data_IF_523327701511
#
_entry.id   IF_523327701511
#
_cell.length_a   1.000
_cell.length_b   1.000
_cell.length_c   1.000
_cell.angle_alpha   90.00
_cell.angle_beta   90.00
_cell.angle_gamma   90.00
#
_symmetry.space_group_name_H-M   'P 1'
#
loop_
_entity.id
_entity.type
_entity.pdbx_description
1 polymer ?
#
# COMPACT_ATOMS: atom_id res chain seq x y z
N UNK A 1 -21.33 13.60 -23.26
CA UNK A 1 -21.09 12.39 -22.18
C UNK A 1 -21.02 12.94 -20.72
N UNK A 2 -21.86 12.71 -19.96
CA UNK A 2 -21.16 13.23 -17.99
C UNK A 2 -20.28 12.38 -17.47
N UNK A 3 -19.24 13.05 -17.44
CA UNK A 3 -18.54 12.39 -16.61
C UNK A 3 -18.71 11.82 -15.23
N UNK A 4 -19.30 10.20 -15.13
CA UNK A 4 -19.78 9.88 -13.63
C UNK A 4 -18.48 8.85 -13.28
N UNK A 5 -18.58 9.42 -11.90
CA UNK A 5 -17.95 7.77 -10.89
C UNK A 5 -18.27 6.92 -10.85
N UNK A 6 -17.82 5.42 -10.92
CA UNK A 6 -18.33 4.44 -10.76
C UNK A 6 -17.70 4.05 -9.78
N UNK A 7 -18.76 3.01 -8.77
CA UNK A 7 -18.64 2.29 -7.62
C UNK A 7 -19.34 1.59 -7.68
N UNK A 8 -18.95 0.10 -7.26
CA UNK A 8 -19.28 -1.40 -7.31
C UNK A 8 -20.45 -1.28 -5.67
N UNK A 9 -19.69 -1.18 -5.10
CA UNK A 9 -20.45 -1.42 -3.28
C UNK A 9 -20.10 0.28 -2.50
N UNK A 10 -20.73 1.25 -2.26
CA UNK A 10 -20.52 2.43 -1.50
C UNK A 10 -21.74 2.23 -0.36
N UNK A 11 -21.14 2.53 0.78
CA UNK A 11 -21.07 2.27 2.22
C UNK A 11 -20.82 3.69 3.23
N UNK A 12 -21.98 4.60 3.49
CA UNK A 12 -21.78 5.90 3.54
C UNK A 12 -22.62 6.73 4.74
N UNK A 13 -22.55 7.47 5.64
CA UNK A 13 -23.87 8.59 6.21
C UNK A 13 -23.86 7.73 7.29
N UNK A 14 -22.38 7.81 8.76
CA UNK A 14 -22.64 7.14 9.58
C UNK A 14 -23.20 5.26 9.94
N UNK A 15 -23.35 4.66 8.77
CA UNK A 15 -23.81 3.16 8.41
C UNK A 15 -22.91 2.22 9.15
N UNK A 16 -23.70 1.49 9.93
CA UNK A 16 -23.20 0.58 10.30
C UNK A 16 -23.14 -1.18 9.98
N UNK A 17 -22.32 -1.56 9.62
CA UNK A 17 -22.46 -2.80 8.61
C UNK A 17 -21.49 -3.99 9.69
N UNK A 18 -22.43 -5.26 9.82
CA UNK A 18 -21.61 -6.34 10.14
C UNK A 18 -20.82 -6.91 9.51
N UNK A 19 -21.30 -7.63 8.05
CA UNK A 19 -20.35 -8.58 7.48
C UNK A 19 -20.90 -8.35 6.21
N UNK A 20 -19.52 -7.62 4.91
CA UNK A 20 -19.50 -7.96 3.43
C UNK A 20 -18.70 -8.94 3.36
N UNK A 21 -19.71 -10.35 2.63
CA UNK A 21 -18.66 -10.97 1.43
C UNK A 21 -18.90 -11.06 0.79
N UNK A 22 -17.36 -11.05 -0.26
CA UNK A 22 -17.65 -11.39 -1.74
C UNK A 22 -17.25 -12.28 -2.39
N UNK A 23 -17.79 -13.89 -2.74
CA UNK A 23 -17.09 -14.57 -3.32
C UNK A 23 -17.27 -14.93 -4.74
N UNK A 24 -17.93 -13.70 -5.03
CA UNK A 24 -18.17 -13.44 -6.77
C UNK A 24 -17.29 -12.40 -7.42
N UNK A 25 -17.87 -11.51 -8.04
CA UNK A 25 -17.44 -10.62 -8.90
C UNK A 25 -17.52 -9.16 -8.51
N UNK A 26 -17.07 -7.90 -8.00
CA UNK A 26 -17.31 -7.01 -8.06
C UNK A 26 -16.54 -5.45 -9.19
N UNK A 27 -17.04 -5.03 -9.46
CA UNK A 27 -16.56 -4.59 -10.46
C UNK A 27 -17.06 -2.86 -10.37
N UNK A 28 -16.06 -2.14 -10.76
CA UNK A 28 -16.56 -0.70 -11.54
C UNK A 28 -15.44 0.10 -12.63
N UNK A 29 -15.84 0.49 -13.36
CA UNK A 29 -15.74 0.89 -14.70
C UNK A 29 -15.60 2.66 -15.42
N UNK A 30 -14.95 3.14 -15.00
CA UNK A 30 -15.11 4.74 -15.47
C UNK A 30 -14.41 5.23 -16.55
N UNK A 31 -14.76 5.60 -17.87
CA UNK A 31 -13.85 5.80 -18.85
C UNK A 31 -13.14 7.20 -18.46
N UNK A 32 -13.79 8.69 -17.95
CA UNK A 32 -13.37 9.37 -17.94
C UNK A 32 -13.77 10.06 -16.58
N UNK A 33 -13.65 9.54 -15.64
CA UNK A 33 -13.65 9.80 -14.03
C UNK A 33 -13.00 8.29 -13.15
N UNK A 34 -13.74 9.27 -11.86
CA UNK A 34 -12.76 7.85 -11.17
C UNK A 34 -13.69 6.69 -11.15
N UNK A 35 -12.70 5.28 -10.15
CA UNK A 35 -13.64 3.88 -10.30
C UNK A 35 -13.49 3.46 -9.56
N UNK A 36 -14.29 2.94 -7.92
CA UNK A 36 -14.31 2.71 -6.97
C UNK A 36 -15.03 1.35 -6.70
N UNK A 37 -14.06 -0.09 -6.33
CA UNK A 37 -14.77 -1.40 -6.23
C UNK A 37 -15.80 -1.36 -5.01
N UNK A 38 -15.22 -1.00 -3.91
CA UNK A 38 -15.98 -0.67 -2.71
C UNK A 38 -15.29 0.71 -2.18
N UNK A 39 -16.12 1.48 -1.78
CA UNK A 39 -15.77 2.87 -0.75
C UNK A 39 -16.97 2.98 0.39
N UNK A 40 -15.89 3.00 1.15
CA UNK A 40 -16.28 3.21 2.92
C UNK A 40 -16.24 4.78 3.07
N UNK A 41 -16.63 5.32 3.29
CA UNK A 41 -17.04 6.99 4.24
C UNK A 41 -17.75 7.10 4.92
N UNK A 42 -17.74 8.65 5.24
CA UNK A 42 -18.50 9.48 6.07
C UNK A 42 -18.80 8.21 7.93
N UNK A 43 -17.74 8.43 8.14
CA UNK A 43 -18.16 7.75 9.72
C UNK A 43 -18.81 6.08 9.75
N UNK A 44 -18.62 5.70 9.00
CA UNK A 44 -19.38 4.34 8.68
C UNK A 44 -18.30 3.46 8.95
N UNK A 45 -18.62 2.00 9.65
CA UNK A 45 -18.48 1.41 10.40
C UNK A 45 -18.52 -0.69 9.47
N UNK A 46 -17.38 -0.79 9.04
CA UNK A 46 -17.45 -2.21 8.91
C UNK A 46 -16.96 -3.29 9.62
N UNK A 47 -17.61 -4.22 10.30
CA UNK A 47 -17.32 -5.12 11.51
C UNK A 47 -16.15 -6.37 10.66
N UNK A 48 -16.97 -6.74 9.13
CA UNK A 48 -15.67 -7.31 8.90
C UNK A 48 -16.49 -7.57 7.05
N UNK A 49 -14.94 -7.39 6.16
CA UNK A 49 -15.26 -7.12 4.62
C UNK A 49 -14.53 -8.68 4.82
N UNK A 50 -14.76 -9.62 3.94
CA UNK A 50 -14.46 -10.75 3.56
C UNK A 50 -14.37 -10.91 1.91
N UNK A 51 -12.93 -10.59 1.51
CA UNK A 51 -12.96 -10.96 -0.41
C UNK A 51 -12.49 -12.11 -0.41
N UNK A 52 -13.30 -13.10 -0.92
CA UNK A 52 -12.74 -14.90 -1.33
C UNK A 52 -12.44 -14.46 -2.88
N UNK A 53 -13.42 -13.70 -3.77
CA UNK A 53 -14.11 -13.37 -5.06
C UNK A 53 -12.78 -12.07 -5.66
N UNK A 54 -13.32 -11.67 -6.39
CA UNK A 54 -12.65 -10.69 -7.26
C UNK A 54 -13.33 -9.43 -6.83
N UNK A 55 -12.39 -8.42 -7.22
CA UNK A 55 -12.74 -6.82 -7.04
C UNK A 55 -11.84 -6.43 -7.96
N UNK A 56 -12.36 -6.30 -9.09
CA UNK A 56 -11.76 -5.62 -10.25
C UNK A 56 -12.30 -3.77 -10.90
N UNK A 57 -11.32 -3.20 -10.38
CA UNK A 57 -11.58 -1.77 -11.40
C UNK A 57 -10.59 -1.19 -12.39
N UNK A 58 -11.22 -0.77 -12.93
CA UNK A 58 -10.81 0.20 -14.27
C UNK A 58 -11.06 1.65 -14.80
N UNK A 59 -10.04 2.73 -14.61
CA UNK A 59 -10.21 3.75 -14.59
C UNK A 59 -9.40 4.12 -16.23
N UNK A 60 -10.02 4.70 -16.70
CA UNK A 60 -9.73 5.22 -18.37
C UNK A 60 -8.53 6.42 -18.17
N UNK A 61 -8.81 7.42 -17.57
CA UNK A 61 -8.38 8.71 -17.66
C UNK A 61 -7.99 9.15 -16.16
N UNK A 62 -9.01 8.77 -14.93
CA UNK A 62 -8.82 9.43 -13.38
C UNK A 62 -8.31 8.15 -12.63
N UNK A 63 -8.04 7.94 -11.48
CA UNK A 63 -7.76 6.90 -10.39
C UNK A 63 -8.64 6.29 -10.06
N UNK A 64 -8.06 4.84 -10.28
CA UNK A 64 -8.71 3.57 -9.61
C UNK A 64 -8.44 2.96 -8.36
N UNK A 65 -9.39 2.77 -7.49
CA UNK A 65 -9.15 2.02 -5.92
C UNK A 65 -10.12 0.95 -5.83
N UNK A 66 -9.33 -0.29 -6.15
CA UNK A 66 -10.32 -1.47 -5.12
C UNK A 66 -10.95 -1.30 -3.85
N UNK A 67 -10.38 -0.94 -2.83
CA UNK A 67 -10.94 -0.28 -1.49
C UNK A 67 -10.86 0.77 -1.48
N UNK A 68 -11.65 2.31 -1.22
CA UNK A 68 -11.37 2.90 -0.11
C UNK A 68 -12.32 2.95 1.21
N UNK A 69 -11.21 3.85 2.08
CA UNK A 69 -11.80 4.02 3.27
C UNK A 69 -11.63 5.56 3.55
N UNK A 70 -12.40 6.21 3.30
CA UNK A 70 -12.15 8.01 3.54
C UNK A 70 -13.13 8.62 5.08
N UNK A 71 -12.84 9.74 4.92
CA UNK A 71 -13.60 10.50 6.42
C UNK A 71 -14.22 9.64 7.61
N UNK A 72 -12.92 9.36 8.55
CA UNK A 72 -12.92 8.82 9.68
C UNK A 72 -13.84 7.30 9.87
N UNK A 73 -13.74 6.74 8.60
CA UNK A 73 -14.51 5.50 8.25
C UNK A 73 -13.80 4.39 9.21
N UNK A 74 -14.25 3.08 9.79
CA UNK A 74 -13.63 2.00 9.87
C UNK A 74 -14.07 0.48 8.97
N UNK A 75 -12.80 0.19 8.81
CA UNK A 75 -13.03 -1.36 8.87
C UNK A 75 -12.55 -2.29 9.97
N UNK A 76 -13.00 -2.90 10.87
CA UNK A 76 -12.63 -3.90 12.25
C UNK A 76 -11.55 -4.62 11.15
N UNK A 77 -12.05 -5.68 10.43
CA UNK A 77 -11.57 -7.31 9.66
C UNK A 77 -11.54 -6.48 8.25
N UNK A 78 -10.53 -6.79 7.63
CA UNK A 78 -10.44 -6.96 6.44
C UNK A 78 -9.27 -8.35 5.88
N UNK A 79 -10.26 -9.05 5.43
CA UNK A 79 -9.39 -10.61 4.73
C UNK A 79 -9.38 -10.62 3.17
N UNK A 80 -8.65 -10.77 2.58
CA UNK A 80 -8.30 -10.82 1.15
C UNK A 80 -7.50 -11.93 0.96
N UNK A 81 -9.03 -13.12 0.62
CA UNK A 81 -7.89 -14.73 0.15
C UNK A 81 -8.25 -14.55 -1.73
N UNK A 82 -8.85 -13.74 -2.17
CA UNK A 82 -8.98 -13.60 -3.43
C UNK A 82 -8.45 -12.23 -4.49
N UNK A 83 -9.05 -11.62 -5.22
CA UNK A 83 -8.29 -10.73 -5.96
C UNK A 83 -8.57 -9.22 -5.75
N UNK A 84 -8.28 -8.62 -5.35
CA UNK A 84 -8.31 -6.68 -5.05
C UNK A 84 -7.39 -6.07 -6.45
N UNK A 85 -7.98 -5.72 -7.69
CA UNK A 85 -7.34 -4.90 -8.93
C UNK A 85 -7.76 -4.11 -9.09
N UNK A 86 -6.95 -2.59 -8.76
CA UNK A 86 -6.83 -1.50 -9.47
C UNK A 86 -6.36 -1.02 -10.51
N UNK A 87 -6.83 -1.09 -11.87
CA UNK A 87 -5.82 -0.66 -12.99
C UNK A 87 -6.52 1.33 -13.81
N UNK A 88 -5.30 1.82 -13.69
CA UNK A 88 -5.64 3.00 -14.01
C UNK A 88 -4.57 3.10 -15.57
N UNK A 89 -5.63 3.82 -16.60
CA UNK A 89 -4.76 4.33 -17.74
C UNK A 89 -4.43 5.23 -18.20
N UNK A 90 -4.28 6.36 -16.85
CA UNK A 90 -4.56 7.86 -17.02
C UNK A 90 -3.22 7.94 -16.15
N UNK A 91 -3.65 7.89 -14.57
CA UNK A 91 -2.97 8.59 -13.82
C UNK A 91 -2.80 7.47 -12.36
N UNK A 92 -3.38 7.26 -11.17
CA UNK A 92 -3.08 6.57 -10.14
C UNK A 92 -4.05 5.48 -9.96
N UNK A 93 -3.29 4.70 -9.68
CA UNK A 93 -3.85 3.09 -9.47
C UNK A 93 -3.65 2.53 -7.82
N UNK A 94 -5.08 2.30 -6.78
CA UNK A 94 -4.69 1.66 -5.59
C UNK A 94 -5.65 0.80 -5.11
N UNK A 95 -4.55 -0.48 -4.97
CA UNK A 95 -5.78 -1.69 -4.84
C UNK A 95 -6.04 -1.51 -3.54
N UNK A 96 -5.77 -0.94 -2.40
CA UNK A 96 -6.06 -0.36 -1.18
C UNK A 96 -5.80 1.13 -1.00
N UNK A 97 -6.66 2.18 -0.62
CA UNK A 97 -6.72 3.08 -0.51
C UNK A 97 -7.39 3.87 1.18
N UNK A 98 -6.47 4.61 1.86
CA UNK A 98 -6.85 4.91 2.80
C UNK A 98 -6.36 6.76 3.14
N UNK A 99 -7.43 7.38 2.91
CA UNK A 99 -7.28 8.81 2.77
C UNK A 99 -8.40 9.34 3.31
N UNK A 100 -8.25 10.83 3.90
CA UNK A 100 -9.24 11.95 4.13
C UNK A 100 -9.09 13.04 3.68
N UNK A 101 -10.44 13.06 2.55
CA UNK A 101 -10.31 14.63 2.00
C UNK A 101 -10.30 15.84 3.03
N UNK A 102 -10.84 15.43 4.02
CA UNK A 102 -11.51 16.85 5.14
C UNK A 102 -10.71 16.91 6.27
N UNK A 103 -8.98 15.90 6.52
CA UNK A 103 -8.18 15.33 7.35
C UNK A 103 -9.11 15.41 8.98
N UNK A 104 -9.93 15.54 8.83
CA UNK A 104 -11.36 15.51 10.24
C UNK A 104 -11.09 14.22 11.11
N UNK A 105 -10.83 13.22 10.80
CA UNK A 105 -10.89 12.35 11.44
C UNK A 105 -9.36 10.92 11.28
N UNK A 106 -9.30 9.69 12.00
CA UNK A 106 -8.46 8.82 11.60
C UNK A 106 -9.27 7.34 10.70
N UNK A 107 -9.07 7.52 9.51
CA UNK A 107 -9.90 5.98 8.81
C UNK A 107 -8.40 4.90 9.07
N UNK A 108 -9.16 3.68 10.04
CA UNK A 108 -8.87 2.84 10.30
C UNK A 108 -8.96 1.31 9.43
N UNK A 109 -8.15 0.61 9.57
CA UNK A 109 -8.23 -0.98 9.46
C UNK A 109 -7.56 -1.40 10.54
N UNK A 110 -8.26 -1.84 11.45
CA UNK A 110 -7.81 -2.85 12.29
C UNK A 110 -7.05 -3.70 11.74
N UNK A 111 -7.58 -4.71 11.57
CA UNK A 111 -6.82 -6.23 10.72
C UNK A 111 -6.95 -6.12 9.41
N UNK A 112 -6.30 -6.45 8.48
CA UNK A 112 -5.71 -6.98 7.24
C UNK A 112 -5.15 -7.86 7.08
N UNK A 113 -5.55 -8.78 6.54
CA UNK A 113 -4.56 -10.03 6.18
C UNK A 113 -5.08 -10.32 4.60
N UNK A 114 -4.17 -10.69 3.88
CA UNK A 114 -3.74 -10.79 2.59
C UNK A 114 -3.46 -12.42 2.17
N UNK A 115 -3.99 -13.04 2.16
CA UNK A 115 -3.52 -14.27 1.40
C UNK A 115 -3.93 -14.74 -0.08
N UNK A 116 -4.31 -13.76 -0.42
CA UNK A 116 -4.94 -13.28 -2.41
C UNK A 116 -3.59 -12.73 -2.39
N UNK A 117 -4.02 -11.56 -3.72
CA UNK A 117 -3.51 -10.17 -4.22
C UNK A 117 -4.61 -8.87 -3.75
N UNK A 118 -3.02 -8.55 -3.38
CA UNK A 118 -3.71 -6.77 -3.90
C UNK A 118 -3.19 -5.95 -4.72
N UNK A 119 -3.54 -5.22 -5.66
CA UNK A 119 -2.94 -4.29 -6.45
C UNK A 119 -3.49 -3.66 -7.07
N UNK A 120 -2.35 -2.51 -7.42
CA UNK A 120 -2.27 -1.30 -8.02
C UNK A 120 -1.57 -1.12 -9.36
N UNK A 121 -2.11 -1.18 -10.82
CA UNK A 121 -1.00 -0.79 -11.78
C UNK A 121 -1.47 0.64 -12.30
N UNK A 122 -1.19 1.51 -12.81
CA UNK A 122 -1.07 2.78 -13.43
C UNK A 122 0.20 2.49 -14.68
N UNK A 123 -0.31 2.88 -15.67
CA UNK A 123 0.22 3.08 -17.02
C UNK A 123 0.50 4.79 -16.77
N UNK A 124 -0.17 5.84 -16.17
CA UNK A 124 0.51 6.86 -16.47
C UNK A 124 1.49 7.77 -15.17
N UNK A 125 0.76 7.04 -13.85
CA UNK A 125 1.16 7.86 -12.62
C UNK A 125 2.04 6.72 -12.38
N UNK A 126 1.30 6.79 -10.14
CA UNK A 126 1.62 6.07 -9.42
C UNK A 126 0.48 4.65 -9.58
N UNK A 127 1.27 3.26 -9.21
CA UNK A 127 0.68 2.33 -8.87
C UNK A 127 0.60 2.22 -7.21
N UNK A 128 0.15 1.52 -6.61
CA UNK A 128 0.22 1.36 -5.44
C UNK A 128 -0.99 -0.08 -4.85
N UNK A 129 0.18 -0.94 -4.39
CA UNK A 129 -0.72 -2.09 -3.83
C UNK A 129 -1.63 -1.25 -2.45
N UNK A 130 -1.23 -0.73 -1.04
CA UNK A 130 -2.00 -0.44 0.16
C UNK A 130 -1.31 0.81 0.07
N UNK A 131 -1.81 2.45 0.03
CA UNK A 131 -1.47 3.34 0.35
C UNK A 131 -2.28 3.64 2.21
N UNK A 132 -1.38 4.76 2.69
CA UNK A 132 -2.17 5.10 3.32
C UNK A 132 -1.63 6.66 3.79
N UNK A 133 -2.39 7.28 3.72
CA UNK A 133 -2.20 8.96 3.45
C UNK A 133 -3.46 9.57 4.93
N UNK A 134 -3.07 10.88 5.23
CA UNK A 134 -3.78 11.86 5.71
C UNK A 134 -4.28 11.10 7.07
N UNK A 135 -3.14 10.80 7.82
CA UNK A 135 -3.09 9.97 9.45
C UNK A 135 -3.64 8.80 9.39
N UNK A 136 -3.91 8.08 8.45
CA UNK A 136 -4.57 6.37 8.55
C UNK A 136 -4.04 5.66 9.46
N UNK A 137 -4.54 5.01 9.73
CA UNK A 137 -3.74 3.79 10.71
C UNK A 137 -4.07 2.16 10.10
N UNK A 138 -3.61 1.60 10.27
CA UNK A 138 -3.21 -0.07 9.94
C UNK A 138 -3.15 -0.69 11.17
N UNK A 139 -3.93 -1.27 12.43
CA UNK A 139 -2.97 -1.75 13.46
C UNK A 139 -2.48 -2.95 13.33
N UNK A 140 -2.45 -4.09 12.48
CA UNK A 140 -2.15 -5.00 12.05
C UNK A 140 -2.63 -5.74 10.33
N UNK A 141 -1.33 -5.37 9.70
CA UNK A 141 -1.00 -5.68 8.41
C UNK A 141 -0.16 -7.15 8.51
N UNK A 142 -0.83 -8.09 7.95
CA UNK A 142 -0.16 -9.91 7.52
C UNK A 142 -0.50 -10.02 6.13
N UNK A 143 1.04 -10.17 5.63
CA UNK A 143 0.64 -10.63 4.39
C UNK A 143 1.30 -11.85 4.01
N UNK A 144 0.43 -12.45 3.37
CA UNK A 144 0.65 -14.13 3.45
C UNK A 144 1.20 -14.54 1.70
N UNK A 145 0.17 -13.34 0.68
CA UNK A 145 0.31 -13.32 -0.45
C UNK A 145 1.15 -12.54 -0.99
N UNK A 146 0.38 -11.93 -2.09
CA UNK A 146 0.97 -10.68 -2.67
C UNK A 146 0.35 -9.10 -2.64
N UNK A 147 1.08 -8.00 -2.43
CA UNK A 147 0.94 -6.75 -2.79
C UNK A 147 1.56 -5.83 -3.43
N UNK A 148 0.90 -5.29 -4.46
CA UNK A 148 1.81 -5.33 -6.02
C UNK A 148 1.68 -3.56 -6.24
N UNK A 149 2.34 -2.87 -6.06
CA UNK A 149 2.21 -1.12 -6.97
C UNK A 149 3.02 -1.22 -7.91
N UNK A 150 2.46 -1.02 -9.17
CA UNK A 150 2.97 -1.22 -10.65
C UNK A 150 2.66 0.35 -11.56
N UNK A 151 3.27 0.39 -12.33
CA UNK A 151 2.92 1.48 -12.89
C UNK A 151 4.24 1.81 -14.00
N UNK A 152 3.98 2.25 -15.00
CA UNK A 152 4.66 2.00 -16.29
C UNK A 152 5.26 3.10 -16.70
N UNK A 153 4.84 4.38 -15.84
CA UNK A 153 5.51 5.82 -16.27
C UNK A 153 6.58 6.20 -15.46
N UNK A 154 5.70 6.27 -13.84
CA UNK A 154 6.56 7.22 -12.84
C UNK A 154 6.81 5.98 -11.29
N UNK A 155 6.00 5.94 -10.82
CA UNK A 155 6.34 5.58 -9.43
C UNK A 155 5.38 4.24 -9.19
N UNK A 156 6.09 3.12 -8.69
CA UNK A 156 5.70 1.67 -8.04
C UNK A 156 5.76 1.58 -6.36
N UNK A 157 4.28 1.70 -5.71
CA UNK A 157 4.80 1.48 -4.57
C UNK A 157 4.49 0.31 -4.02
N UNK A 158 4.71 -0.95 -3.03
CA UNK A 158 4.04 -1.90 -2.48
C UNK A 158 3.26 -1.53 -1.37
N UNK A 159 4.00 -0.73 -0.84
CA UNK A 159 3.25 -0.11 0.65
C UNK A 159 3.35 1.13 0.84
N UNK A 160 2.92 2.09 1.15
CA UNK A 160 3.12 3.74 0.96
C UNK A 160 2.25 4.12 2.12
N UNK A 161 3.33 5.34 2.88
CA UNK A 161 2.69 5.55 4.37
C UNK A 161 3.53 7.18 3.75
N UNK A 162 1.71 8.20 4.51
CA UNK A 162 2.44 9.35 4.47
C UNK A 162 1.75 10.03 4.88
N UNK A 163 1.44 11.84 5.30
CA UNK A 163 1.22 12.60 5.75
C UNK A 163 0.44 11.65 7.27
N UNK A 164 1.21 11.16 7.83
CA UNK A 164 1.70 11.22 9.47
C UNK A 164 0.45 9.76 9.59
N UNK A 165 0.67 9.19 8.68
CA UNK A 165 0.06 7.98 8.72
C UNK A 165 0.68 6.51 9.80
N UNK A 166 -0.06 5.79 9.79
CA UNK A 166 1.13 4.69 10.68
C UNK A 166 -0.03 2.97 10.24
N UNK A 167 1.37 2.34 10.90
CA UNK A 167 1.33 0.83 10.93
C UNK A 167 1.55 0.45 11.84
N UNK A 168 1.16 -0.01 12.90
CA UNK A 168 1.38 -0.58 14.15
C UNK A 168 2.15 -1.87 14.04
N UNK A 169 1.90 -2.82 12.99
CA UNK A 169 2.63 -4.29 13.25
C UNK A 169 2.09 -4.77 11.59
N UNK A 170 3.57 -4.94 10.82
CA UNK A 170 3.60 -5.27 9.71
C UNK A 170 3.82 -6.57 9.60
N UNK A 171 3.78 -7.40 9.36
CA UNK A 171 4.08 -8.62 8.86
C UNK A 171 4.13 -9.19 7.82
N UNK A 172 5.17 -9.76 7.24
CA UNK A 172 5.05 -9.82 5.40
C UNK A 172 5.77 -11.32 5.55
N UNK A 173 5.37 -12.65 5.26
CA UNK A 173 5.77 -13.77 4.77
C UNK A 173 5.58 -14.25 3.68
N UNK A 174 4.73 -13.43 2.55
CA UNK A 174 4.25 -13.39 1.51
C UNK A 174 4.80 -12.71 0.33
N UNK A 175 4.55 -11.77 -0.36
CA UNK A 175 5.77 -10.70 -1.03
C UNK A 175 5.03 -9.35 -1.32
N UNK A 176 5.95 -8.41 -0.74
CA UNK A 176 5.56 -6.53 -1.24
C UNK A 176 6.12 -6.42 -2.70
N UNK A 177 5.66 -6.06 -3.22
CA UNK A 177 6.30 -6.19 -4.20
C UNK A 177 6.36 -4.10 -5.18
N UNK A 178 7.27 -3.42 -5.81
CA UNK A 178 6.91 -2.62 -6.48
C UNK A 178 7.87 -2.61 -8.13
N UNK A 179 7.01 -2.30 -8.99
CA UNK A 179 7.69 -2.18 -10.11
C UNK A 179 7.40 -0.92 -10.95
N UNK A 180 8.05 -0.14 -11.80
CA UNK A 180 7.90 1.10 -11.93
C UNK A 180 8.94 1.19 -13.26
N UNK A 181 8.66 2.24 -14.28
CA UNK A 181 9.98 2.72 -15.29
C UNK A 181 10.94 3.94 -14.37
N UNK A 182 10.69 4.72 -13.07
CA UNK A 182 11.65 5.30 -12.72
C UNK A 182 11.91 4.76 -11.27
N UNK A 183 11.11 5.48 -10.18
CA UNK A 183 11.04 4.80 -8.81
C UNK A 183 10.28 3.96 -8.43
N UNK A 184 10.87 3.04 -8.04
CA UNK A 184 10.15 1.69 -7.64
C UNK A 184 10.18 1.72 -5.91
N UNK A 185 9.71 1.34 -5.14
CA UNK A 185 9.27 1.39 -3.81
C UNK A 185 9.17 0.48 -2.67
N UNK A 186 9.29 -0.97 -2.33
CA UNK A 186 8.45 -2.26 -1.92
C UNK A 186 7.70 -1.67 -0.60
N UNK A 187 8.34 -0.75 0.38
CA UNK A 187 7.41 -0.44 1.15
C UNK A 187 8.77 1.20 1.38
N UNK A 188 7.43 2.21 1.53
CA UNK A 188 7.96 3.59 1.54
C UNK A 188 7.17 4.27 2.80
N UNK A 189 8.18 5.41 3.33
CA UNK A 189 7.72 5.90 4.42
C UNK A 189 7.99 7.45 4.60
N UNK A 190 7.53 8.08 4.59
CA UNK A 190 7.27 9.26 4.23
C UNK A 190 5.86 10.22 5.03
N UNK A 191 7.02 11.76 4.96
CA UNK A 191 6.22 12.39 5.80
C UNK A 191 5.35 12.29 7.10
N UNK A 192 6.07 12.13 8.16
CA UNK A 192 5.96 12.20 9.51
C UNK A 192 5.28 10.86 10.14
N UNK A 193 5.13 10.03 8.78
CA UNK A 193 4.45 8.66 8.84
C UNK A 193 5.10 7.36 9.89
N UNK A 194 4.85 6.38 10.94
CA UNK A 194 5.55 5.21 11.22
C UNK A 194 5.31 3.95 11.15
N UNK A 195 5.98 2.65 11.07
CA UNK A 195 5.79 1.67 11.48
C UNK A 195 6.42 1.13 12.58
N UNK A 196 5.61 0.80 13.53
CA UNK A 196 5.95 0.15 14.66
C UNK A 196 7.00 -1.22 14.87
N UNK A 197 6.08 -1.81 14.10
CA UNK A 197 7.09 -3.45 14.08
C UNK A 197 6.97 -3.61 12.92
N UNK A 198 7.96 -3.92 11.88
CA UNK A 198 8.03 -4.58 10.60
C UNK A 198 9.14 -5.94 11.09
N UNK A 199 7.93 -7.38 10.48
CA UNK A 199 8.77 -8.47 10.53
C UNK A 199 8.44 -8.94 8.89
N UNK A 200 9.69 -9.26 8.60
CA UNK A 200 9.82 -9.83 6.94
C UNK A 200 10.42 -11.09 7.03
N UNK A 201 10.12 -12.04 6.74
CA UNK A 201 10.20 -13.26 6.09
C UNK A 201 9.91 -14.24 4.80
N UNK A 202 9.22 -13.06 4.31
CA UNK A 202 9.42 -13.73 2.85
C UNK A 202 10.17 -12.29 2.06
N UNK A 203 9.25 -11.91 0.61
CA UNK A 203 9.91 -10.65 0.23
C UNK A 203 9.67 -9.72 0.01
N UNK A 204 10.75 -8.60 0.44
CA UNK A 204 10.22 -7.46 0.02
C UNK A 204 11.08 -6.68 -1.05
N UNK A 205 10.54 -6.11 -2.59
CA UNK A 205 10.93 -5.93 -3.50
C UNK A 205 11.17 -4.93 -4.38
N UNK A 206 11.94 -3.91 -5.17
CA UNK A 206 11.81 -3.29 -5.72
C UNK A 206 12.53 -3.53 -7.41
N UNK A 207 11.77 -3.36 -8.72
CA UNK A 207 12.74 -3.34 -9.41
C UNK A 207 12.39 -1.88 -10.50
N UNK A 208 13.07 -0.72 -10.59
CA UNK A 208 13.14 -0.26 -11.25
C UNK A 208 13.70 -0.42 -12.72
N UNK A 209 13.18 0.46 -14.19
CA UNK A 209 14.06 0.37 -15.20
C UNK A 209 15.10 1.49 -15.49
N UNK A 210 14.71 2.22 -14.43
CA UNK A 210 15.74 3.75 -14.48
C UNK A 210 15.76 4.25 -13.23
N UNK A 211 16.60 5.26 -12.61
CA UNK A 211 16.51 5.91 -11.77
C UNK A 211 16.92 5.24 -10.04
N UNK A 212 15.77 5.27 -9.76
CA UNK A 212 16.03 4.27 -8.22
C UNK A 212 14.63 3.31 -7.92
N UNK A 213 15.28 2.54 -7.00
CA UNK A 213 14.89 1.26 -6.84
C UNK A 213 15.17 0.81 -5.03
N UNK A 214 14.42 0.82 -4.19
CA UNK A 214 14.46 0.38 -2.71
C UNK A 214 13.23 -0.29 -2.22
N UNK A 215 13.82 -1.66 -1.51
CA UNK A 215 13.15 -2.44 -0.81
C UNK A 215 12.36 -1.93 0.16
N UNK A 216 13.03 -0.50 0.75
CA UNK A 216 12.31 -0.21 1.98
C UNK A 216 13.17 0.96 2.21
N UNK A 217 12.35 2.37 2.46
CA UNK A 217 12.64 3.87 1.88
C UNK A 217 11.96 4.23 2.89
N UNK A 218 12.87 4.59 3.95
CA UNK A 218 12.29 6.21 4.77
C UNK A 218 13.11 7.36 4.24
N UNK A 219 11.94 8.37 3.83
CA UNK A 219 12.48 9.91 3.46
C UNK A 219 12.93 11.22 4.12
N UNK A 220 12.22 11.45 5.76
CA UNK A 220 12.44 12.46 6.22
C UNK A 220 12.50 12.14 7.41
N UNK A 221 13.27 12.90 8.81
CA UNK A 221 13.69 13.18 9.74
C UNK A 221 12.62 12.70 10.78
N UNK A 222 11.14 12.89 10.11
CA UNK A 222 9.98 12.79 11.53
C UNK A 222 9.32 11.21 11.07
N UNK A 223 9.61 10.49 10.05
CA UNK A 223 9.47 9.31 9.80
C UNK A 223 10.39 8.36 9.97
N UNK A 224 9.80 7.01 10.40
CA UNK A 224 10.23 6.45 11.63
C UNK A 224 10.15 4.28 11.17
N UNK A 225 10.73 3.45 11.36
CA UNK A 225 10.30 2.17 11.61
C UNK A 225 11.09 1.75 13.41
N UNK A 226 10.24 1.61 13.77
CA UNK A 226 10.54 1.24 15.12
C UNK A 226 11.33 -0.11 15.34
N UNK A 227 10.94 -1.36 14.83
CA UNK A 227 11.96 -2.30 15.04
C UNK A 227 11.65 -2.89 13.18
N UNK A 228 12.41 -3.06 12.89
CA UNK A 228 12.64 -4.01 11.78
C UNK A 228 13.74 -5.42 11.94
N UNK A 229 12.93 -6.36 11.67
CA UNK A 229 13.31 -7.80 11.84
C UNK A 229 13.01 -8.23 10.48
N UNK A 230 14.61 -8.99 9.58
CA UNK A 230 14.32 -9.24 8.34
C UNK A 230 14.89 -10.75 8.58
N UNK A 231 14.50 -11.98 8.26
CA UNK A 231 15.21 -13.15 8.08
C UNK A 231 14.55 -13.49 6.19
N UNK A 232 13.53 -12.94 5.70
CA UNK A 232 13.60 -12.81 4.52
C UNK A 232 14.55 -12.50 3.60
N UNK A 233 13.79 -11.84 2.73
CA UNK A 233 14.76 -10.72 1.49
C UNK A 233 14.06 -9.39 1.28
N UNK A 234 15.03 -8.57 1.56
CA UNK A 234 15.10 -7.27 0.84
C UNK A 234 15.53 -6.29 -0.20
N UNK A 235 15.11 -6.06 -0.93
CA UNK A 235 16.03 -5.83 -2.34
C UNK A 235 15.64 -5.24 -3.50
N UNK A 236 16.44 -3.87 -3.52
CA UNK A 236 16.18 -2.66 -4.71
C UNK A 236 17.24 -3.55 -6.00
N UNK A 237 16.28 -3.01 -7.25
CA UNK A 237 16.81 -3.92 -8.28
C UNK A 237 16.61 -2.76 -9.36
N UNK A 238 17.41 -2.03 -10.29
CA UNK A 238 17.62 -1.99 -11.75
C UNK A 238 17.96 -2.77 -12.89
N UNK A 239 17.24 -2.60 -13.95
CA UNK A 239 17.44 -2.95 -14.73
C UNK A 239 18.05 -2.41 -16.34
N UNK A 240 18.09 -0.83 -16.55
CA UNK A 240 18.44 -0.10 -17.10
C UNK A 240 19.74 0.67 -16.48
N UNK A 241 19.47 1.89 -16.80
CA UNK A 241 20.86 3.20 -16.30
C UNK A 241 20.62 3.48 -15.22
N UNK A 242 20.48 3.06 -14.27
CA UNK A 242 19.65 3.33 -12.70
C UNK A 242 20.99 4.07 -11.87
N UNK A 243 20.68 4.60 -10.99
CA UNK A 243 21.80 5.29 -9.98
C UNK A 243 21.86 4.67 -8.98
N UNK A 244 21.08 4.28 -8.07
CA UNK A 244 20.49 3.66 -6.86
C UNK A 244 20.05 2.95 -6.61
N UNK A 245 20.04 1.79 -6.49
CA UNK A 245 19.12 0.37 -6.30
C UNK A 245 19.81 -0.34 -4.43
N UNK A 246 19.09 -0.31 -3.44
CA UNK A 246 19.46 -0.73 -2.01
C UNK A 246 18.06 -1.49 -1.85
N UNK A 247 18.59 -2.51 -1.07
CA UNK A 247 17.62 -2.65 0.01
C UNK A 247 17.08 -2.37 0.86
N UNK A 248 17.23 -1.39 1.89
CA UNK A 248 16.67 -0.47 2.75
C UNK A 248 17.60 0.63 2.32
N UNK A 249 17.04 2.26 2.40
CA UNK A 249 17.68 3.24 2.36
C UNK A 249 16.93 4.27 3.28
N UNK A 250 17.73 4.67 4.01
CA UNK A 250 17.23 5.59 5.09
C UNK A 250 17.78 7.08 4.37
N UNK A 251 17.37 8.13 3.87
CA UNK A 251 18.22 9.38 3.84
C UNK A 251 17.76 10.01 5.21
N UNK A 252 16.93 10.23 5.95
CA UNK A 252 16.87 10.81 6.88
C UNK A 252 15.98 10.68 8.26
N UNK A 253 15.45 9.47 8.23
CA UNK A 253 14.11 8.92 9.22
C UNK A 253 14.84 7.93 10.27
N UNK A 254 14.44 7.49 10.80
CA UNK A 254 14.82 6.77 12.35
C UNK A 254 14.79 5.27 11.69
N UNK A 255 15.37 4.29 12.04
CA UNK A 255 15.40 3.04 12.45
C UNK A 255 15.79 2.69 14.03
N UNK A 256 15.19 2.30 14.88
CA UNK A 256 16.08 2.20 15.93
C UNK A 256 16.53 1.09 16.78
N UNK A 257 15.79 -0.04 16.11
CA UNK A 257 16.28 -1.74 15.93
C UNK A 257 15.93 -2.07 14.32
N UNK A 258 17.43 -2.35 13.89
CA UNK A 258 17.07 -3.84 12.78
C UNK A 258 17.99 -4.79 13.25
N UNK A 259 17.20 -5.90 13.02
CA UNK A 259 17.88 -7.42 13.18
C UNK A 259 17.45 -7.77 12.04
N UNK A 260 18.73 -8.37 11.17
CA UNK A 260 18.43 -8.88 9.86
C UNK A 260 19.43 -10.35 9.94
N UNK A 261 18.79 -11.12 9.10
CA UNK A 261 19.58 -12.06 8.81
C UNK A 261 20.00 -12.48 7.30
N UNK A 262 19.42 -11.59 6.37
CA UNK A 262 19.57 -11.49 4.78
C UNK A 262 21.00 -11.62 4.80
N UNK A 263 21.77 -12.24 3.65
CA UNK A 263 23.08 -11.82 3.41
C UNK A 263 23.12 -11.23 2.10
N UNK A 264 24.30 -10.16 2.48
CA UNK A 264 24.49 -9.63 0.84
C UNK A 264 23.05 -8.33 0.92
N UNK A 265 22.61 -7.89 1.62
CA UNK A 265 21.73 -6.84 2.08
C UNK A 265 22.47 -5.18 1.74
N UNK A 266 21.88 -4.51 1.17
CA UNK A 266 22.36 -3.10 0.50
C UNK A 266 21.67 -2.08 1.18
N UNK A 267 22.27 -1.31 1.93
CA UNK A 267 21.70 -0.54 3.04
C UNK A 267 22.78 1.06 2.37
N UNK A 268 21.42 1.80 3.05
CA UNK A 268 21.96 3.33 2.62
C UNK A 268 21.63 4.19 3.80
N UNK A 269 22.33 5.42 3.96
CA UNK A 269 21.83 6.15 5.64
C UNK A 269 23.09 5.66 6.49
N UNK A 270 22.60 6.15 7.41
CA UNK A 270 23.35 5.64 9.02
C UNK A 270 22.74 4.62 9.33
N UNK A 271 23.76 3.05 9.78
CA UNK A 271 22.90 2.25 10.58
C UNK A 271 22.15 2.47 11.52
N UNK A 272 21.36 1.91 12.12
CA UNK A 272 21.01 1.97 13.60
C UNK A 272 22.35 1.87 14.75
N UNK A 273 22.45 1.92 16.20
CA UNK A 273 23.16 1.41 16.57
C UNK A 273 22.94 0.03 17.49
N UNK A 274 21.67 -0.76 17.07
CA UNK A 274 21.19 -1.55 17.07
C UNK A 274 21.14 -2.87 15.81
N UNK A 275 21.80 -2.78 14.91
CA UNK A 275 22.15 -3.41 13.84
C UNK A 275 22.61 -5.05 14.62
N UNK A 276 21.92 -5.55 13.96
CA UNK A 276 22.49 -7.00 14.22
C UNK A 276 22.14 -7.99 12.75
#
# INVERSE_FOLDING_TARGET
>A
AGVANATGIHVDFDASVGTITNSGTITASAGGSDAVGIFVSDTTTIDTLNNTGTISVTAGIKEATGILVSSNSTITTLTNSGLIEAISLGVDANGIDMQDDDATGINTITTLTNTGTISGSAAGSIGRGVNLDEQSLIISLDNQGLIQGAAGATYGRGVRLTSASSITTLTNSGTINALAKTDARGIHVDSGSSIGTLNNSGTISALATSETAYGIHITDTSSSITTLTNTGMISGSITGAGVNAFGVANDSGVITTFNNQQTGLTYSGTLPDNYT
#
